data_IF_193369764925
#
_entry.id   IF_193369764925
#
_cell.length_a   1.000
_cell.length_b   1.000
_cell.length_c   1.000
_cell.angle_alpha   90.00
_cell.angle_beta   90.00
_cell.angle_gamma   90.00
#
_symmetry.space_group_name_H-M   'P 1'
#
loop_
_entity.id
_entity.type
_entity.pdbx_description
1 polymer ?
#
# COMPACT_ATOMS: atom_id res chain seq x y z
N UNK A 1 -0.73 -1.39 -17.22
CA UNK A 1 -2.29 -1.79 -16.89
C UNK A 1 -3.17 -1.74 -18.63
N UNK A 2 -3.74 -3.05 -18.65
CA UNK A 2 -4.28 -3.24 -20.00
C UNK A 2 -6.06 -2.76 -19.94
N UNK A 3 -6.63 -3.34 -19.12
CA UNK A 3 -7.96 -2.76 -18.79
C UNK A 3 -7.94 -1.96 -17.53
N UNK A 4 -8.79 -1.06 -17.47
CA UNK A 4 -9.80 -0.59 -16.39
C UNK A 4 -11.26 -1.02 -16.11
N UNK A 5 -11.19 -1.64 -14.47
CA UNK A 5 -12.02 -2.12 -13.73
C UNK A 5 -12.79 -1.13 -13.32
N UNK A 6 -14.06 -0.88 -14.00
CA UNK A 6 -15.48 0.20 -13.79
C UNK A 6 -16.58 -1.00 -13.63
N UNK A 7 -17.32 -0.63 -12.91
CA UNK A 7 -18.61 -0.81 -12.65
C UNK A 7 -19.83 0.29 -13.34
N UNK A 8 -20.79 -0.27 -14.15
CA UNK A 8 -21.46 0.34 -15.20
C UNK A 8 -22.83 0.33 -14.95
N UNK A 9 -23.52 1.41 -14.02
CA UNK A 9 -24.90 1.39 -14.33
C UNK A 9 -25.60 1.41 -15.50
N UNK A 10 -26.43 0.30 -15.78
CA UNK A 10 -27.12 -0.16 -17.08
C UNK A 10 -28.59 0.12 -16.94
N UNK A 11 -29.21 0.89 -15.67
CA UNK A 11 -30.86 0.71 -15.30
C UNK A 11 -31.11 1.68 -16.58
N UNK A 12 -31.92 1.13 -17.55
CA UNK A 12 -32.41 1.10 -18.59
C UNK A 12 -31.59 1.51 -20.27
N UNK A 13 -30.55 0.99 -19.61
CA UNK A 13 -29.51 1.60 -21.03
C UNK A 13 -29.52 0.17 -21.90
N UNK A 14 -29.01 1.11 -23.48
CA UNK A 14 -29.36 0.16 -24.84
C UNK A 14 -28.16 -0.65 -24.60
N UNK A 15 -28.62 -2.09 -24.68
CA UNK A 15 -27.44 -2.96 -25.24
C UNK A 15 -27.71 -3.56 -26.68
N UNK A 16 -26.51 -4.04 -27.14
CA UNK A 16 -27.23 -4.86 -27.94
C UNK A 16 -26.52 -6.29 -28.26
N UNK A 17 -26.67 -7.76 -28.61
CA UNK A 17 -25.91 -8.42 -28.34
C UNK A 17 -26.22 -9.05 -30.05
N UNK A 18 -25.71 -9.66 -30.81
CA UNK A 18 -25.28 -10.10 -32.24
C UNK A 18 -25.14 -11.47 -32.14
N UNK A 19 -26.27 -12.44 -31.68
CA UNK A 19 -26.58 -13.68 -31.84
C UNK A 19 -27.69 -13.94 -31.22
N UNK A 20 -28.15 -15.54 -31.44
CA UNK A 20 -29.73 -15.77 -31.17
C UNK A 20 -29.18 -17.29 -29.74
N UNK A 21 -28.23 -17.63 -30.29
CA UNK A 21 -28.13 -19.23 -29.42
C UNK A 21 -27.74 -19.21 -28.07
N UNK A 22 -27.20 -20.57 -27.39
CA UNK A 22 -26.71 -20.08 -25.57
C UNK A 22 -26.04 -19.68 -24.95
N UNK A 23 -24.93 -18.87 -25.73
CA UNK A 23 -23.90 -17.96 -25.48
C UNK A 23 -24.22 -16.58 -25.16
N UNK A 24 -25.78 -16.38 -26.55
CA UNK A 24 -25.83 -15.07 -26.73
C UNK A 24 -26.67 -14.56 -25.83
N UNK A 25 -27.58 -16.11 -24.99
CA UNK A 25 -28.70 -16.28 -24.33
C UNK A 25 -27.87 -16.04 -22.72
N UNK A 26 -26.66 -16.28 -21.95
CA UNK A 26 -26.27 -16.35 -21.61
C UNK A 26 -25.36 -14.59 -20.45
N UNK A 27 -25.06 -14.39 -21.93
CA UNK A 27 -25.02 -12.85 -21.73
C UNK A 27 -25.93 -11.79 -21.82
N UNK A 28 -27.07 -12.02 -22.63
CA UNK A 28 -28.65 -11.54 -21.86
C UNK A 28 -29.19 -11.51 -20.35
N UNK A 29 -28.75 -12.52 -20.24
CA UNK A 29 -29.02 -12.89 -18.97
C UNK A 29 -28.58 -11.72 -17.81
N UNK A 30 -27.28 -11.50 -17.83
CA UNK A 30 -25.88 -10.87 -17.07
C UNK A 30 -26.65 -9.40 -17.00
N UNK A 31 -26.99 -9.22 -18.45
CA UNK A 31 -27.49 -7.43 -19.03
C UNK A 31 -28.72 -7.06 -18.66
N UNK A 32 -29.70 -8.49 -18.13
CA UNK A 32 -31.12 -8.19 -17.69
C UNK A 32 -31.00 -7.95 -15.99
N UNK A 33 -30.19 -8.75 -15.29
CA UNK A 33 -29.65 -8.85 -13.97
C UNK A 33 -29.52 -7.18 -13.62
N UNK A 34 -28.41 -6.79 -14.70
CA UNK A 34 -27.93 -5.40 -14.35
C UNK A 34 -29.22 -4.26 -14.38
N UNK A 35 -30.49 -4.88 -14.65
CA UNK A 35 -31.22 -3.65 -15.40
C UNK A 35 -30.97 -2.90 -17.16
N UNK A 36 -30.43 -3.81 -17.74
CA UNK A 36 -30.27 -3.37 -18.74
C UNK A 36 -31.52 -3.50 -19.88
N UNK A 37 -31.54 -2.74 -21.29
CA UNK A 37 -32.39 -2.45 -22.20
C UNK A 37 -31.76 -3.26 -23.43
N UNK A 38 -32.31 -5.02 -23.31
CA UNK A 38 -31.61 -5.72 -24.34
C UNK A 38 -32.14 -5.89 -25.24
N UNK A 39 -31.48 -5.66 -26.30
CA UNK A 39 -32.04 -5.90 -27.78
C UNK A 39 -30.89 -6.97 -28.25
N UNK A 40 -31.77 -8.24 -29.03
CA UNK A 40 -30.41 -9.24 -29.90
C UNK A 40 -31.08 -9.34 -31.44
N UNK A 41 -30.19 -8.98 -32.38
CA UNK A 41 -30.01 -9.44 -33.16
C UNK A 41 -29.12 -10.82 -34.04
N UNK A 42 -29.88 -11.28 -34.94
CA UNK A 42 -29.95 -12.81 -35.39
C UNK A 42 -31.16 -13.19 -35.93
N UNK A 43 -30.88 -14.38 -37.22
CA UNK A 43 -31.44 -14.80 -38.27
C UNK A 43 -32.28 -15.98 -37.15
N UNK A 44 -31.79 -16.42 -36.16
CA UNK A 44 -32.31 -17.43 -35.75
C UNK A 44 -32.10 -17.00 -33.83
N UNK A 45 -33.07 -17.76 -33.42
CA UNK A 45 -32.87 -17.70 -31.79
C UNK A 45 -33.36 -18.74 -31.27
N UNK A 46 -32.72 -19.20 -29.71
CA UNK A 46 -32.99 -20.18 -28.93
C UNK A 46 -34.64 -20.42 -28.35
N UNK A 47 -34.95 -21.20 -28.12
CA UNK A 47 -36.31 -21.61 -27.33
C UNK A 47 -36.67 -20.42 -25.83
N UNK A 48 -35.75 -20.68 -25.10
CA UNK A 48 -35.48 -19.31 -23.74
C UNK A 48 -35.47 -17.80 -24.35
N UNK A 49 -34.71 -17.42 -25.27
CA UNK A 49 -34.79 -15.98 -25.83
C UNK A 49 -36.23 -15.37 -26.11
N UNK A 50 -36.94 -16.61 -27.21
CA UNK A 50 -38.30 -16.02 -28.03
C UNK A 50 -39.67 -16.56 -26.45
N UNK A 51 -39.38 -17.66 -25.55
CA UNK A 51 -39.66 -16.54 -24.29
C UNK A 51 -39.93 -15.31 -23.27
N UNK A 52 -38.75 -15.31 -23.51
CA UNK A 52 -38.34 -13.76 -22.93
C UNK A 52 -38.34 -12.90 -23.36
N UNK A 53 -38.74 -13.07 -24.89
CA UNK A 53 -39.17 -11.52 -25.55
C UNK A 53 -40.73 -12.14 -25.27
N UNK A 54 -41.86 -13.06 -25.58
CA UNK A 54 -43.41 -13.08 -25.22
C UNK A 54 -43.48 -12.21 -23.73
N UNK A 55 -42.66 -11.97 -22.71
CA UNK A 55 -42.66 -11.58 -21.50
C UNK A 55 -42.39 -9.95 -21.94
N UNK A 56 -41.44 -9.77 -22.60
CA UNK A 56 -41.55 -8.56 -23.22
C UNK A 56 -40.03 -7.96 -21.96
N UNK A 57 -39.32 -8.82 -22.13
CA UNK A 57 -37.93 -8.61 -21.02
C UNK A 57 -36.79 -8.90 -21.95
N UNK A 58 -36.85 -8.67 -23.39
CA UNK A 58 -35.89 -8.47 -24.41
C UNK A 58 -36.43 -8.17 -25.69
N UNK A 59 -36.25 -6.97 -26.57
CA UNK A 59 -36.65 -7.30 -27.94
C UNK A 59 -35.95 -8.08 -28.97
N UNK A 60 -36.56 -9.11 -29.62
CA UNK A 60 -35.45 -9.99 -30.96
C UNK A 60 -35.67 -9.00 -31.64
N UNK A 61 -34.51 -9.02 -33.03
CA UNK A 61 -34.27 -8.56 -34.72
C UNK A 61 -34.19 -9.90 -35.13
N UNK A 62 -34.73 -10.61 -35.74
CA UNK A 62 -35.11 -11.31 -36.85
C UNK A 62 -34.44 -10.90 -38.40
N UNK A 63 -33.01 -10.55 -38.11
CA UNK A 63 -32.20 -10.16 -39.45
C UNK A 63 -30.69 -10.39 -39.06
N UNK A 64 -29.93 -10.07 -40.14
CA UNK A 64 -28.44 -10.23 -39.84
C UNK A 64 -27.98 -8.56 -39.87
N UNK A 65 -26.54 -8.80 -39.00
CA UNK A 65 -26.01 -8.26 -38.40
C UNK A 65 -25.78 -6.82 -39.48
N UNK A 66 -25.76 -5.41 -39.26
CA UNK A 66 -25.60 -4.67 -39.80
C UNK A 66 -25.47 -2.96 -39.12
N UNK A 67 -24.29 -2.05 -39.55
CA UNK A 67 -23.63 -1.96 -38.96
C UNK A 67 -24.46 -0.48 -38.48
N UNK A 68 -25.72 0.02 -38.85
CA UNK A 68 -26.81 0.72 -38.31
C UNK A 68 -27.51 0.24 -37.07
N UNK A 69 -27.25 -0.68 -36.78
CA UNK A 69 -27.88 -1.51 -35.56
C UNK A 69 -27.40 -1.05 -34.25
N UNK A 70 -25.95 -0.47 -34.25
CA UNK A 70 -25.02 -0.13 -33.27
C UNK A 70 -25.17 1.33 -32.98
N UNK A 71 -26.29 2.13 -33.62
CA UNK A 71 -25.98 3.32 -33.88
C UNK A 71 -27.51 3.37 -32.33
N UNK A 72 -27.12 4.42 -31.46
CA UNK A 72 -27.84 4.56 -29.95
C UNK A 72 -27.49 3.50 -28.67
N UNK A 73 -27.11 2.52 -28.83
CA UNK A 73 -26.37 1.67 -28.19
C UNK A 73 -25.15 1.55 -27.52
N UNK A 74 -24.86 1.92 -26.32
CA UNK A 74 -23.99 1.89 -25.13
C UNK A 74 -22.83 0.67 -25.44
N UNK A 75 -23.12 -0.62 -25.31
CA UNK A 75 -22.43 -1.65 -25.31
C UNK A 75 -22.44 -2.71 -26.22
N UNK A 76 -22.04 -3.35 -26.90
CA UNK A 76 -22.64 -4.24 -27.41
C UNK A 76 -21.77 -5.73 -27.28
N UNK A 77 -22.23 -6.99 -28.05
CA UNK A 77 -21.63 -8.29 -27.43
C UNK A 77 -21.68 -8.87 -28.98
N UNK A 78 -21.09 -9.47 -29.73
CA UNK A 78 -20.66 -10.35 -30.52
C UNK A 78 -20.43 -11.84 -29.96
N UNK A 79 -21.34 -12.51 -30.74
CA UNK A 79 -21.46 -13.76 -29.49
C UNK A 79 -22.36 -14.85 -30.81
N UNK A 80 -21.33 -14.47 -31.86
CA UNK A 80 -22.31 -15.76 -32.78
C UNK A 80 -20.88 -16.43 -33.26
N UNK A 81 -21.46 -18.09 -33.57
CA UNK A 81 -20.14 -18.78 -34.24
C UNK A 81 -19.41 -18.34 -35.86
N UNK A 82 -19.83 -16.90 -36.18
CA UNK A 82 -19.13 -16.84 -37.57
C UNK A 82 -17.98 -15.63 -37.24
N UNK A 83 -16.48 -15.89 -37.01
CA UNK A 83 -15.92 -14.95 -37.12
C UNK A 83 -16.28 -13.99 -37.81
N UNK A 84 -16.37 -13.82 -39.01
CA UNK A 84 -16.11 -12.60 -40.25
C UNK A 84 -17.49 -11.58 -39.77
N UNK A 85 -18.44 -12.19 -38.92
CA UNK A 85 -19.85 -11.28 -37.95
C UNK A 85 -19.01 -10.58 -37.43
N UNK A 86 -18.47 -11.50 -36.12
CA UNK A 86 -17.68 -10.79 -35.11
C UNK A 86 -17.35 -9.83 -35.48
N UNK A 87 -15.74 -9.70 -36.57
CA UNK A 87 -14.95 -8.79 -36.32
C UNK A 87 -15.69 -7.60 -37.58
N UNK A 88 -16.74 -7.99 -37.97
CA UNK A 88 -17.24 -6.73 -38.47
C UNK A 88 -18.13 -5.99 -37.43
N UNK A 89 -18.52 -6.83 -36.44
CA UNK A 89 -18.98 -6.11 -35.58
C UNK A 89 -17.93 -5.15 -34.25
N UNK A 90 -16.75 -5.70 -34.85
CA UNK A 90 -15.61 -5.41 -33.54
C UNK A 90 -15.43 -4.37 -34.81
N UNK A 91 -15.13 -3.90 -35.66
CA UNK A 91 -14.86 -2.79 -36.19
C UNK A 91 -15.59 -1.57 -36.67
N UNK A 92 -17.06 -1.82 -36.62
CA UNK A 92 -17.74 -0.79 -36.88
C UNK A 92 -18.53 -0.16 -35.06
N UNK A 93 -18.44 -1.53 -34.16
CA UNK A 93 -18.68 -0.34 -32.74
C UNK A 93 -17.50 0.02 -32.35
N UNK A 94 -15.67 0.08 -32.75
CA UNK A 94 -14.77 1.02 -32.56
C UNK A 94 -14.78 2.33 -33.61
N UNK A 95 -15.35 2.05 -34.51
CA UNK A 95 -15.80 3.42 -35.31
C UNK A 95 -16.57 4.27 -34.80
N UNK A 96 -17.40 3.63 -33.61
CA UNK A 96 -18.10 4.58 -32.98
C UNK A 96 -17.76 4.41 -31.47
N UNK A 97 -17.29 4.20 -31.03
CA UNK A 97 -16.75 4.38 -29.47
C UNK A 97 -17.47 3.65 -28.73
N UNK A 98 -17.96 2.27 -29.59
CA UNK A 98 -18.60 1.34 -28.65
C UNK A 98 -18.17 0.80 -28.08
N UNK A 99 -18.30 0.54 -26.56
CA UNK A 99 -17.91 -0.76 -25.92
C UNK A 99 -18.25 -2.09 -26.08
N UNK A 100 -17.67 -2.77 -27.53
CA UNK A 100 -17.62 -4.29 -27.49
C UNK A 100 -16.82 -5.26 -26.94
N UNK A 101 -17.47 -6.25 -26.75
CA UNK A 101 -16.97 -7.59 -26.58
C UNK A 101 -17.32 -8.48 -27.95
N UNK A 102 -16.30 -9.15 -27.76
CA UNK A 102 -16.39 -10.06 -28.82
C UNK A 102 -16.48 -11.59 -27.84
N UNK A 103 -17.50 -12.42 -28.20
CA UNK A 103 -16.97 -13.61 -27.13
C UNK A 103 -15.85 -14.45 -27.99
N UNK A 104 -14.87 -15.08 -26.99
CA UNK A 104 -13.98 -16.14 -27.23
C UNK A 104 -12.55 -15.44 -28.05
N UNK A 105 -12.56 -14.29 -28.17
CA UNK A 105 -11.56 -13.46 -29.10
C UNK A 105 -11.19 -12.02 -28.07
N UNK A 106 -10.21 -12.41 -27.57
CA UNK A 106 -10.01 -11.33 -26.30
C UNK A 106 -9.47 -9.99 -26.99
N UNK A 107 -8.82 -10.11 -28.03
CA UNK A 107 -7.76 -9.60 -28.43
C UNK A 107 -8.79 -8.54 -29.26
N UNK A 108 -9.89 -8.78 -29.76
CA UNK A 108 -11.05 -8.16 -29.99
C UNK A 108 -12.09 -7.52 -29.28
N UNK A 109 -11.65 -7.32 -28.01
CA UNK A 109 -12.79 -6.98 -26.74
C UNK A 109 -12.18 -5.58 -26.33
N UNK A 110 -12.97 -4.81 -26.30
CA UNK A 110 -13.09 -3.20 -25.49
C UNK A 110 -12.78 -3.52 -24.14
N UNK A 111 -13.73 -4.19 -23.48
CA UNK A 111 -14.13 -4.62 -22.75
C UNK A 111 -14.29 -5.90 -22.03
N UNK A 112 -14.33 -6.65 -20.76
CA UNK A 112 -13.80 -8.39 -20.76
C UNK A 112 -15.20 -8.38 -19.18
N UNK A 113 -15.52 -9.50 -19.30
CA UNK A 113 -16.53 -9.95 -18.45
C UNK A 113 -15.72 -10.38 -17.38
N UNK A 114 -15.72 -9.71 -15.77
CA UNK A 114 -14.69 -10.94 -14.63
C UNK A 114 -15.79 -11.58 -14.15
N UNK A 115 -14.90 -12.41 -13.15
CA UNK A 115 -15.76 -13.41 -12.42
C UNK A 115 -16.38 -12.64 -11.15
N UNK A 116 -17.50 -12.48 -10.88
CA UNK A 116 -18.38 -11.41 -10.23
C UNK A 116 -18.69 -12.96 -8.76
N UNK A 117 -18.38 -11.75 -7.32
CA UNK A 117 -19.21 -12.03 -6.35
C UNK A 117 -19.97 -10.93 -6.40
N UNK A 118 -21.52 -11.54 -5.84
CA UNK A 118 -22.83 -10.37 -5.37
C UNK A 118 -23.14 -10.19 -4.02
N UNK A 119 -22.88 -9.68 -3.38
CA UNK A 119 -23.52 -9.32 -2.44
C UNK A 119 -24.27 -7.80 -1.97
N UNK A 120 -25.14 -7.39 -3.25
CA UNK A 120 -25.67 -6.09 -3.76
C UNK A 120 -26.11 -5.80 -2.24
N UNK A 121 -25.55 -4.27 -1.38
CA UNK A 121 -24.76 -3.40 -2.77
C UNK A 121 -23.64 -3.74 -2.55
N UNK A 122 -22.61 -4.76 -2.56
CA UNK A 122 -21.52 -4.72 -2.15
C UNK A 122 -20.92 -5.91 -3.33
N UNK A 123 -20.01 -5.78 -4.53
CA UNK A 123 -19.83 -6.91 -5.62
C UNK A 123 -18.38 -5.94 -5.51
N UNK A 124 -17.54 -7.58 -6.30
CA UNK A 124 -16.45 -7.78 -6.55
C UNK A 124 -16.61 -8.13 -7.75
N UNK A 125 -15.21 -7.95 -8.24
CA UNK A 125 -15.01 -8.05 -10.00
C UNK A 125 -13.58 -8.84 -9.78
N UNK A 126 -13.28 -9.75 -10.28
CA UNK A 126 -12.04 -10.92 -10.61
C UNK A 126 -11.78 -10.96 -12.07
N UNK A 127 -10.60 -10.18 -12.95
CA UNK A 127 -10.09 -10.83 -13.97
C UNK A 127 -8.55 -11.15 -13.91
N UNK A 128 -8.32 -11.95 -14.44
CA UNK A 128 -7.01 -12.03 -15.36
C UNK A 128 -6.57 -11.52 -16.73
N UNK A 129 -7.53 -10.40 -17.40
CA UNK A 129 -7.37 -10.71 -18.87
C UNK A 129 -7.60 -11.46 -19.18
N UNK A 130 -8.39 -12.82 -19.11
CA UNK A 130 -7.82 -14.06 -19.72
C UNK A 130 -7.09 -15.11 -19.93
N UNK A 131 -5.37 -14.27 -18.95
CA UNK A 131 -4.56 -14.86 -18.95
C UNK A 131 -4.82 -16.31 -18.29
N UNK A 132 -5.59 -16.56 -17.03
CA UNK A 132 -5.72 -17.51 -16.44
C UNK A 132 -7.26 -17.77 -15.70
N UNK A 133 -7.99 -18.15 -17.06
CA UNK A 133 -9.67 -17.91 -16.14
C UNK A 133 -9.90 -19.03 -14.54
N UNK A 134 -9.08 -20.24 -15.31
CA UNK A 134 -9.14 -20.90 -13.82
C UNK A 134 -9.05 -20.51 -12.39
N UNK A 135 -8.07 -19.74 -12.22
CA UNK A 135 -7.22 -18.95 -11.30
C UNK A 135 -8.44 -17.64 -11.01
N UNK A 136 -9.18 -16.88 -11.74
CA UNK A 136 -10.03 -16.40 -11.85
C UNK A 136 -11.14 -16.85 -11.08
N UNK A 137 -11.57 -17.85 -11.32
CA UNK A 137 -12.75 -18.86 -10.81
C UNK A 137 -12.59 -19.31 -9.47
N UNK A 138 -11.34 -19.83 -9.19
CA UNK A 138 -10.77 -20.46 -7.88
C UNK A 138 -10.80 -19.37 -6.99
N UNK A 139 -10.30 -17.77 -7.09
CA UNK A 139 -10.41 -16.91 -6.17
C UNK A 139 -11.82 -16.42 -6.28
N UNK A 140 -12.94 -16.23 -7.14
CA UNK A 140 -13.87 -16.38 -7.06
C UNK A 140 -14.93 -17.36 -5.70
N UNK A 141 -14.37 -18.91 -5.97
CA UNK A 141 -14.69 -19.40 -4.93
C UNK A 141 -14.29 -19.45 -3.80
N UNK A 142 -13.17 -18.93 -3.33
CA UNK A 142 -12.52 -18.64 -2.29
C UNK A 142 -13.28 -17.55 -1.62
N UNK A 143 -13.24 -16.06 -2.61
CA UNK A 143 -14.02 -14.86 -1.69
C UNK A 143 -15.65 -15.00 -1.62
N UNK A 144 -16.67 -16.26 -2.20
CA UNK A 144 -17.71 -16.22 -1.67
C UNK A 144 -18.09 -16.77 -0.70
N UNK A 145 -16.92 -18.12 -0.31
CA UNK A 145 -16.92 -18.36 1.37
C UNK A 145 -16.40 -17.40 2.39
N UNK A 146 -15.37 -16.21 1.97
CA UNK A 146 -14.80 -15.75 2.69
C UNK A 146 -16.26 -14.49 3.30
N UNK A 147 -16.74 -13.59 2.54
CA UNK A 147 -17.96 -12.88 1.96
C UNK A 147 -18.72 -13.26 2.81
N UNK A 148 -19.35 -13.15 3.76
CA UNK A 148 -20.87 -13.23 4.20
C UNK A 148 -22.08 -12.58 3.58
N UNK A 149 -23.20 -13.68 3.44
CA UNK A 149 -24.59 -12.69 2.84
C UNK A 149 -24.90 -11.52 3.55
N UNK A 150 -24.79 -11.23 4.68
CA UNK A 150 -25.37 -10.17 5.58
C UNK A 150 -25.15 -9.22 5.41
N UNK A 151 -23.42 -9.13 4.47
CA UNK A 151 -22.92 -7.93 3.80
C UNK A 151 -23.27 -6.79 3.35
N UNK A 152 -24.69 -7.35 2.52
CA UNK A 152 -25.44 -6.63 1.60
C UNK A 152 -26.15 -5.57 2.57
N UNK A 153 -27.14 -6.25 3.56
CA UNK A 153 -27.88 -5.60 4.46
C UNK A 153 -27.13 -4.78 5.76
N UNK A 154 -26.03 -5.10 5.67
CA UNK A 154 -25.14 -3.95 6.47
C UNK A 154 -25.06 -2.84 5.80
N UNK A 155 -24.45 -2.76 4.42
CA UNK A 155 -24.13 -2.02 3.30
C UNK A 155 -25.70 -0.84 3.37
N UNK A 156 -26.40 -1.84 3.11
CA UNK A 156 -27.88 -0.40 2.87
C UNK A 156 -28.27 0.32 4.49
N UNK A 157 -28.24 -0.51 5.44
CA UNK A 157 -28.49 -0.04 6.69
C UNK A 157 -27.28 1.36 6.97
N UNK A 158 -25.91 0.84 6.62
CA UNK A 158 -24.63 2.08 6.83
C UNK A 158 -24.89 3.04 5.72
N UNK A 159 -25.72 2.88 4.43
CA UNK A 159 -26.15 3.76 3.86
C UNK A 159 -27.00 4.98 3.77
N UNK A 160 -27.90 4.15 4.56
CA UNK A 160 -28.97 4.96 5.12
C UNK A 160 -28.51 6.08 6.01
N UNK A 161 -27.75 5.21 6.94
CA UNK A 161 -27.04 6.25 7.53
C UNK A 161 -26.44 7.53 7.82
N UNK A 162 -25.61 7.46 6.56
CA UNK A 162 -24.53 8.37 6.20
C UNK A 162 -24.74 9.45 5.96
N UNK A 163 -25.91 10.37 5.43
CA UNK A 163 -26.58 11.43 5.77
C UNK A 163 -26.47 11.90 7.40
N UNK A 164 -26.92 11.26 8.69
CA UNK A 164 -26.77 11.58 9.87
C UNK A 164 -25.52 11.70 10.16
N UNK A 165 -24.64 10.79 9.85
CA UNK A 165 -23.02 10.84 10.63
C UNK A 165 -22.50 11.93 10.05
N UNK A 166 -22.77 12.16 8.45
CA UNK A 166 -22.10 13.74 7.68
C UNK A 166 -22.61 14.84 8.38
N UNK A 167 -23.95 14.57 8.85
CA UNK A 167 -24.45 16.28 9.57
C UNK A 167 -23.76 16.55 11.09
N UNK A 168 -23.71 15.04 11.47
CA UNK A 168 -23.18 15.25 12.99
C UNK A 168 -21.36 15.38 13.05
N UNK A 169 -21.03 14.62 12.43
CA UNK A 169 -19.40 14.64 11.90
C UNK A 169 -18.47 15.30 11.32
N UNK A 170 -18.19 16.60 11.10
CA UNK A 170 -17.93 17.37 9.72
C UNK A 170 -16.23 16.89 9.53
N UNK A 171 -15.52 16.14 9.94
CA UNK A 171 -14.40 15.43 9.06
C UNK A 171 -14.75 13.89 8.63
N UNK A 172 -13.63 14.03 7.84
CA UNK A 172 -13.41 12.61 6.93
C UNK A 172 -13.37 11.28 8.18
N UNK A 173 -11.91 12.08 9.03
CA UNK A 173 -11.26 10.89 10.15
C UNK A 173 -12.53 10.28 11.11
N UNK A 174 -13.41 11.54 11.17
CA UNK A 174 -14.34 11.05 12.56
C UNK A 174 -15.48 10.34 12.06
N UNK A 175 -15.48 10.30 10.46
CA UNK A 175 -16.73 9.87 9.94
C UNK A 175 -16.54 8.49 9.76
N UNK A 176 -15.12 8.01 9.56
CA UNK A 176 -14.46 6.91 9.35
C UNK A 176 -14.02 6.22 10.36
N UNK A 177 -13.73 7.02 12.08
CA UNK A 177 -13.38 6.18 13.04
C UNK A 177 -15.20 5.55 13.67
N UNK A 178 -15.60 6.17 13.53
CA UNK A 178 -16.81 6.05 14.05
C UNK A 178 -17.54 4.51 13.13
N UNK A 179 -17.93 4.59 11.61
CA UNK A 179 -17.92 3.09 11.07
C UNK A 179 -17.21 2.48 11.45
N UNK A 180 -16.14 2.36 11.72
CA UNK A 180 -14.65 1.28 11.79
C UNK A 180 -15.30 0.90 13.41
N UNK A 181 -15.81 1.40 14.30
CA UNK A 181 -16.79 1.56 15.70
C UNK A 181 -17.85 0.77 15.20
N UNK A 182 -18.67 1.05 14.33
CA UNK A 182 -19.81 0.08 14.26
C UNK A 182 -19.63 -1.26 13.60
N UNK A 183 -18.06 -1.40 12.81
CA UNK A 183 -18.20 -2.48 12.41
C UNK A 183 -17.32 -3.87 13.37
N UNK A 184 -16.84 -3.04 14.24
CA UNK A 184 -16.50 -3.79 15.59
C UNK A 184 -17.82 -3.98 16.52
N UNK A 185 -18.88 -3.75 16.30
CA UNK A 185 -19.86 -3.54 17.63
C UNK A 185 -21.00 -4.84 16.87
N UNK A 186 -21.61 -5.00 18.06
CA UNK A 186 -23.07 -5.65 17.88
C UNK A 186 -24.08 -5.12 16.72
N UNK A 187 -23.88 -4.13 16.05
CA UNK A 187 -24.73 -4.23 15.25
C UNK A 187 -24.62 -4.85 13.85
N UNK A 188 -23.12 -5.23 13.60
CA UNK A 188 -23.37 -6.54 12.58
C UNK A 188 -23.64 -7.40 12.95
N UNK A 189 -23.87 -8.37 14.19
CA UNK A 189 -24.74 -9.73 14.50
C UNK A 189 -25.94 -9.83 15.15
N UNK A 190 -26.26 -8.23 14.87
CA UNK A 190 -28.08 -8.28 14.59
C UNK A 190 -28.41 -7.97 13.56
N UNK A 191 -27.45 -7.35 12.60
CA UNK A 191 -27.92 -7.26 10.84
C UNK A 191 -27.69 -9.15 10.27
N UNK A 192 -26.96 -9.66 10.93
CA UNK A 192 -26.61 -11.84 10.70
C UNK A 192 -27.51 -11.78 11.18
N UNK A 193 -28.48 -11.63 12.30
CA UNK A 193 -29.38 -12.82 12.73
C UNK A 193 -31.06 -11.78 12.36
N UNK A 194 -30.36 -10.97 10.98
CA UNK A 194 -31.68 -10.71 10.28
C UNK A 194 -32.59 -9.08 11.13
N UNK A 195 -32.38 -8.83 12.50
CA UNK A 195 -32.81 -7.66 13.23
C UNK A 195 -32.47 -6.68 12.94
N UNK A 196 -33.19 -5.80 11.86
CA UNK A 196 -32.11 -4.30 11.03
C UNK A 196 -32.95 -4.07 12.43
N UNK A 197 -34.32 -3.37 12.32
CA UNK A 197 -34.67 -2.83 13.52
C UNK A 197 -33.98 -2.06 14.74
N UNK A 198 -33.66 -3.37 15.36
CA UNK A 198 -32.40 -3.60 16.36
C UNK A 198 -30.80 -3.44 16.49
N UNK A 199 -30.55 -3.39 14.87
CA UNK A 199 -29.38 -3.06 14.54
C UNK A 199 -29.25 -1.45 14.23
N UNK A 200 -30.41 -0.93 13.65
CA UNK A 200 -30.59 0.73 13.21
C UNK A 200 -30.78 1.86 14.63
N UNK A 201 -31.73 1.32 15.63
CA UNK A 201 -31.63 1.19 17.18
C UNK A 201 -30.24 1.76 17.69
N UNK A 202 -29.36 0.85 17.83
CA UNK A 202 -28.37 0.83 18.09
C UNK A 202 -26.95 1.49 17.40
N UNK A 203 -27.32 1.83 16.36
CA UNK A 203 -26.61 2.79 15.30
C UNK A 203 -26.85 3.87 15.61
N UNK A 204 -27.70 4.33 15.86
CA UNK A 204 -28.68 5.59 16.39
C UNK A 204 -28.19 5.95 17.42
N UNK A 205 -28.17 5.05 18.56
CA UNK A 205 -27.51 5.27 19.91
C UNK A 205 -26.09 5.64 19.82
N UNK A 206 -25.45 4.51 19.19
CA UNK A 206 -23.79 4.84 18.93
C UNK A 206 -23.42 6.30 18.36
N UNK A 207 -24.55 6.92 17.86
CA UNK A 207 -24.04 8.26 16.84
C UNK A 207 -24.58 9.24 18.06
N UNK A 208 -25.17 8.77 18.76
CA UNK A 208 -25.73 10.20 19.89
C UNK A 208 -24.47 10.14 20.83
N UNK A 209 -24.07 8.87 21.42
CA UNK A 209 -22.85 8.55 22.20
C UNK A 209 -21.89 8.60 21.85
N UNK A 210 -21.06 8.75 20.49
CA UNK A 210 -19.97 8.97 20.62
C UNK A 210 -19.05 10.30 20.92
N UNK A 211 -18.59 10.41 21.52
CA UNK A 211 -17.42 11.52 22.16
C UNK A 211 -16.73 12.19 20.64
N UNK A 212 -16.71 13.03 20.74
CA UNK A 212 -15.65 13.25 19.24
C UNK A 212 -14.63 13.05 19.70
N UNK A 213 -13.61 12.29 18.36
CA UNK A 213 -12.61 11.42 18.35
C UNK A 213 -11.22 12.59 18.68
N UNK A 214 -10.20 12.61 19.55
CA UNK A 214 -9.26 13.37 20.17
C UNK A 214 -8.29 13.27 18.78
N UNK A 215 -7.62 13.96 18.33
CA UNK A 215 -6.44 13.72 17.34
C UNK A 215 -5.19 13.32 18.33
N UNK A 216 -4.43 12.25 17.87
CA UNK A 216 -3.62 11.60 17.69
C UNK A 216 -1.89 11.10 16.64
N UNK A 217 -0.91 11.25 17.70
CA UNK A 217 -0.06 11.22 16.91
C UNK A 217 1.15 9.71 16.90
N UNK A 218 0.96 9.49 15.78
CA UNK A 218 1.83 7.85 15.75
C UNK A 218 3.54 8.14 15.31
N UNK A 219 4.34 8.38 16.13
CA UNK A 219 5.81 8.53 15.84
C UNK A 219 6.45 7.16 15.61
N UNK A 220 6.72 6.65 14.13
CA UNK A 220 6.89 5.12 13.84
C UNK A 220 8.41 5.61 13.21
N UNK A 221 9.38 4.23 13.32
CA UNK A 221 10.28 3.52 12.76
C UNK A 221 9.66 2.93 11.20
N UNK A 222 10.79 3.46 10.14
CA UNK A 222 9.64 3.56 9.00
C UNK A 222 11.08 1.64 8.64
N UNK A 223 12.00 1.61 9.52
CA UNK A 223 13.41 1.01 9.06
C UNK A 223 14.32 1.99 8.21
N UNK A 224 15.32 0.68 7.61
CA UNK A 224 16.26 1.73 6.57
C UNK A 224 16.20 1.71 5.04
N UNK A 225 14.61 0.84 4.65
CA UNK A 225 14.09 1.08 3.28
C UNK A 225 13.68 -0.28 2.78
N UNK A 226 13.87 -1.35 3.00
CA UNK A 226 12.93 -2.47 2.79
C UNK A 226 11.59 -2.39 3.30
N UNK A 227 10.30 -2.61 2.47
CA UNK A 227 8.71 -2.36 3.53
C UNK A 227 8.68 -3.60 4.14
N UNK A 228 9.40 -4.97 3.80
CA UNK A 228 9.36 -5.59 4.47
C UNK A 228 9.65 -5.60 6.18
N UNK A 229 10.72 -4.42 6.93
CA UNK A 229 11.10 -4.47 7.80
C UNK A 229 10.57 -3.65 8.33
N UNK A 230 9.05 -3.06 8.08
CA UNK A 230 7.80 -2.48 8.67
C UNK A 230 7.41 -3.28 10.12
N UNK A 231 7.33 -2.99 11.10
CA UNK A 231 6.46 -3.50 11.81
C UNK A 231 4.98 -3.62 11.52
N UNK A 232 4.28 -4.40 12.06
CA UNK A 232 3.23 -4.46 11.72
C UNK A 232 2.30 -3.61 12.55
N UNK A 233 2.64 -3.35 13.84
CA UNK A 233 1.78 -2.06 14.28
C UNK A 233 2.17 -0.77 13.57
N UNK A 234 3.47 -0.84 12.90
CA UNK A 234 4.07 0.46 11.95
C UNK A 234 2.69 0.12 11.15
N UNK A 235 2.51 -0.01 10.06
CA UNK A 235 1.78 -0.97 8.81
C UNK A 235 0.19 -0.41 9.21
N UNK A 236 -0.15 -1.19 10.18
CA UNK A 236 -1.45 -0.75 10.75
C UNK A 236 -1.52 0.56 11.11
N UNK A 237 -1.09 1.18 11.73
CA UNK A 237 -0.86 2.84 11.68
C UNK A 237 -1.14 3.82 10.89
N UNK A 238 0.10 3.47 10.30
CA UNK A 238 0.26 3.95 7.97
C UNK A 238 -1.50 3.77 7.59
N UNK A 239 -1.78 2.66 8.05
CA UNK A 239 -3.25 2.26 7.05
C UNK A 239 -4.28 3.35 8.03
N UNK A 240 -4.26 3.82 9.27
CA UNK A 240 -5.40 4.19 9.70
C UNK A 240 -5.01 5.82 9.93
N UNK A 241 -3.95 6.36 8.89
CA UNK A 241 -3.57 7.78 9.66
C UNK A 241 -4.32 8.31 8.84
N UNK A 242 -4.92 9.29 9.19
CA UNK A 242 -5.22 10.82 8.18
C UNK A 242 -4.45 11.24 7.34
N UNK A 243 -3.55 11.60 8.57
CA UNK A 243 -2.37 12.52 7.52
C UNK A 243 -0.78 12.03 8.07
N UNK A 244 -0.06 11.87 7.00
CA UNK A 244 1.14 11.32 7.05
C UNK A 244 2.27 12.86 6.78
N UNK A 245 3.35 12.40 7.73
CA UNK A 245 4.14 13.75 8.08
C UNK A 245 5.49 12.86 7.65
N UNK A 246 5.90 12.93 6.62
CA UNK A 246 7.49 12.33 6.03
C UNK A 246 8.58 12.71 5.69
N UNK A 247 10.03 12.23 6.18
CA UNK A 247 11.22 13.00 5.53
C UNK A 247 11.49 11.97 4.46
N UNK A 248 12.79 12.37 3.51
CA UNK A 248 13.44 12.03 2.39
C UNK A 248 14.05 10.35 2.90
N UNK A 249 13.87 10.58 4.24
CA UNK A 249 15.06 9.44 4.10
C UNK A 249 13.61 8.13 3.73
N UNK A 250 12.41 7.88 3.89
CA UNK A 250 11.15 7.16 4.00
C UNK A 250 11.45 6.53 2.33
N UNK A 251 11.48 5.42 2.04
CA UNK A 251 11.52 4.86 0.75
C UNK A 251 10.31 5.16 0.02
N UNK A 252 10.01 4.95 -1.18
CA UNK A 252 8.83 5.36 -1.86
C UNK A 252 8.00 3.98 -1.93
N UNK A 253 8.25 2.74 -1.70
CA UNK A 253 8.19 1.18 -1.98
C UNK A 253 7.11 1.62 -0.38
N UNK A 254 7.63 1.68 0.45
CA UNK A 254 6.97 2.26 2.09
C UNK A 254 5.99 3.31 2.24
N UNK A 255 6.11 4.27 1.25
CA UNK A 255 5.01 5.28 0.90
C UNK A 255 3.84 4.75 0.39
N UNK A 256 4.22 4.00 -0.80
CA UNK A 256 2.92 3.23 -1.30
C UNK A 256 1.91 2.72 -0.42
N UNK A 257 2.79 1.69 0.70
CA UNK A 257 1.83 1.16 1.88
C UNK A 257 0.91 2.29 2.47
N UNK A 258 1.04 3.54 2.73
CA UNK A 258 0.22 4.51 3.04
C UNK A 258 -1.18 4.63 2.36
N UNK A 259 -2.59 5.12 3.32
CA UNK A 259 -3.29 4.33 3.02
C UNK A 259 -3.52 5.75 2.13
N UNK A 260 -4.31 5.20 0.52
CA UNK A 260 -4.39 5.93 -0.62
C UNK A 260 -4.87 7.67 -0.16
N UNK A 261 -6.03 7.79 0.79
CA UNK A 261 -7.03 9.01 0.67
C UNK A 261 -6.27 9.76 2.41
N UNK A 262 -4.51 9.18 2.26
CA UNK A 262 -4.06 9.96 3.73
C UNK A 262 -3.37 11.28 3.10
N UNK A 263 -3.53 12.39 3.63
CA UNK A 263 -2.91 13.61 3.36
C UNK A 263 -1.17 13.70 3.40
N UNK A 264 -0.18 13.77 2.53
CA UNK A 264 1.14 13.83 2.71
C UNK A 264 1.92 15.12 2.82
N UNK A 265 2.48 15.05 4.09
CA UNK A 265 3.17 16.48 4.22
C UNK A 265 4.45 16.00 4.42
N UNK A 266 5.64 16.38 3.15
CA UNK A 266 7.15 16.06 3.29
C UNK A 266 7.85 17.43 3.64
N UNK A 267 8.28 16.90 4.92
CA UNK A 267 8.92 17.74 6.33
C UNK A 267 10.75 17.59 5.97
N UNK A 268 11.25 16.96 4.69
CA UNK A 268 12.48 16.41 4.27
C UNK A 268 13.32 17.76 3.92
N UNK A 269 14.30 17.74 3.97
CA UNK A 269 15.31 18.56 3.56
C UNK A 269 16.21 18.33 2.30
N UNK A 270 15.17 18.82 0.91
CA UNK A 270 16.08 18.81 -0.64
C UNK A 270 17.37 19.68 -0.59
N UNK A 271 18.75 19.41 -0.60
CA UNK A 271 19.89 20.29 -0.91
C UNK A 271 19.27 21.35 -2.21
N UNK A 272 19.16 22.69 -1.01
CA UNK A 272 18.93 23.72 -2.37
C UNK A 272 17.62 24.44 -2.21
N UNK A 273 16.58 24.13 -1.42
CA UNK A 273 15.10 25.00 -1.14
C UNK A 273 14.77 25.08 0.11
N UNK A 274 14.26 26.36 0.22
CA UNK A 274 13.68 26.90 1.10
C UNK A 274 13.11 25.76 2.60
N UNK A 275 13.82 26.00 3.84
CA UNK A 275 13.55 24.97 4.84
C UNK A 275 12.07 25.23 5.42
N UNK A 276 11.55 24.38 5.98
CA UNK A 276 10.98 23.67 7.43
C UNK A 276 11.82 23.88 8.46
N UNK A 277 11.81 25.07 9.35
CA UNK A 277 12.67 24.57 10.22
C UNK A 277 12.42 22.99 11.42
N UNK A 278 12.87 22.51 12.22
CA UNK A 278 12.62 21.68 12.97
C UNK A 278 11.90 22.55 14.48
N UNK A 279 11.07 23.42 14.16
CA UNK A 279 10.02 24.19 15.27
C UNK A 279 9.31 24.03 14.75
N UNK A 280 9.06 24.21 13.36
CA UNK A 280 8.02 24.28 12.51
C UNK A 280 7.73 22.91 12.18
N UNK A 281 7.91 21.86 12.24
CA UNK A 281 7.82 20.08 12.03
C UNK A 281 7.00 20.33 13.31
N UNK A 282 6.79 20.16 14.57
CA UNK A 282 7.29 19.97 15.69
C UNK A 282 5.61 20.44 15.92
N UNK A 283 5.50 22.03 15.72
CA UNK A 283 4.28 22.75 15.87
C UNK A 283 3.24 22.20 14.90
N UNK A 284 3.36 21.85 13.89
CA UNK A 284 2.70 21.13 12.41
C UNK A 284 1.94 19.34 13.29
N UNK A 285 2.85 19.32 13.81
CA UNK A 285 2.18 17.78 13.99
C UNK A 285 1.48 17.96 15.76
N UNK A 286 1.27 19.18 16.32
CA UNK A 286 0.53 19.50 17.26
C UNK A 286 -0.59 20.39 17.01
N UNK A 287 -0.03 21.14 15.80
CA UNK A 287 -1.74 21.31 15.11
C UNK A 287 -2.48 20.45 14.49
N UNK A 288 -2.01 19.35 13.63
CA UNK A 288 -2.62 18.77 13.13
C UNK A 288 -3.66 17.57 14.06
N UNK A 289 -3.09 17.19 15.19
CA UNK A 289 -3.58 16.70 15.70
C UNK A 289 -5.09 17.45 16.86
N UNK A 290 -4.55 18.54 17.08
CA UNK A 290 -5.54 19.56 17.71
C UNK A 290 -6.55 20.10 16.71
N UNK A 291 -6.09 19.29 15.57
CA UNK A 291 -7.58 19.66 14.76
C UNK A 291 -8.14 18.28 14.34
N UNK A 292 -8.25 17.19 15.46
CA UNK A 292 -8.60 15.84 15.69
C UNK A 292 -8.35 15.13 14.85
N UNK A 293 -7.19 14.93 14.01
CA UNK A 293 -6.69 13.96 13.19
C UNK A 293 -5.49 13.04 13.68
N UNK A 294 -5.88 12.13 12.91
CA UNK A 294 -4.70 10.64 13.88
C UNK A 294 -3.55 11.37 12.74
N UNK A 295 -2.23 11.30 13.12
CA UNK A 295 -1.11 12.11 12.74
C UNK A 295 -0.37 11.16 12.72
N UNK A 296 0.35 10.21 11.28
CA UNK A 296 1.42 9.54 11.27
C UNK A 296 2.76 10.40 10.89
N UNK A 297 3.57 10.41 11.83
CA UNK A 297 4.86 11.16 11.94
C UNK A 297 6.03 9.58 11.32
N UNK A 298 6.12 9.49 10.27
CA UNK A 298 7.25 8.26 9.60
C UNK A 298 8.53 8.59 9.83
N UNK A 299 9.80 8.09 10.28
CA UNK A 299 10.84 8.59 10.09
C UNK A 299 11.32 7.19 9.86
N UNK A 300 12.61 7.34 9.21
CA UNK A 300 13.57 6.63 8.53
C UNK A 300 14.24 5.92 9.79
N UNK A 301 14.56 4.69 9.70
CA UNK A 301 14.98 4.09 10.66
C UNK A 301 14.24 3.77 12.04
N UNK A 302 14.97 4.07 13.18
CA UNK A 302 13.97 4.02 14.39
C UNK A 302 13.75 5.37 14.66
N UNK A 303 12.91 5.83 15.36
CA UNK A 303 12.56 7.36 15.77
C UNK A 303 13.61 7.88 16.69
N UNK A 304 13.64 6.84 17.86
CA UNK A 304 14.48 7.40 18.86
C UNK A 304 16.69 7.28 18.97
N UNK A 305 16.78 6.35 18.02
CA UNK A 305 18.09 6.13 17.56
C UNK A 305 18.44 7.32 16.25
N UNK A 306 18.66 8.62 16.54
CA UNK A 306 19.48 9.49 16.10
C UNK A 306 18.38 10.23 14.99
N UNK A 307 17.30 9.93 15.28
CA UNK A 307 16.03 10.59 14.54
C UNK A 307 14.99 11.50 14.92
N UNK A 308 15.64 11.61 16.03
CA UNK A 308 15.21 12.99 16.74
C UNK A 308 13.69 13.18 17.56
N UNK A 309 13.18 11.53 17.62
CA UNK A 309 11.77 11.90 17.87
C UNK A 309 11.23 12.39 18.93
N UNK A 310 12.23 11.77 19.84
CA UNK A 310 12.54 12.26 21.64
C UNK A 310 12.22 14.22 21.79
N UNK A 311 12.87 14.75 21.06
CA UNK A 311 12.47 16.59 20.61
C UNK A 311 11.16 16.52 20.32
N UNK A 312 10.47 16.17 19.12
CA UNK A 312 9.14 15.92 18.37
C UNK A 312 7.92 15.53 19.74
N UNK A 313 8.65 14.33 20.44
CA UNK A 313 7.33 13.97 21.74
C UNK A 313 7.30 14.60 22.77
N UNK A 314 8.60 15.32 23.23
CA UNK A 314 8.70 16.53 24.38
C UNK A 314 7.78 17.59 23.55
N UNK A 315 7.66 18.09 22.80
CA UNK A 315 6.79 19.40 22.02
C UNK A 315 4.75 18.65 22.25
N UNK A 316 4.85 17.82 21.99
CA UNK A 316 3.35 17.14 21.89
C UNK A 316 3.22 16.72 23.37
N UNK A 317 3.61 15.97 24.21
CA UNK A 317 4.03 15.94 25.67
C UNK A 317 2.99 17.16 26.57
N UNK A 318 4.17 18.62 26.21
CA UNK A 318 4.15 20.41 26.44
C UNK A 318 2.64 20.84 26.30
N UNK A 319 2.15 20.20 25.35
CA UNK A 319 0.64 20.43 24.51
C UNK A 319 -0.51 19.34 25.04
N UNK A 320 -0.42 18.57 25.94
CA UNK A 320 -1.46 17.62 26.10
C UNK A 320 -2.28 16.71 24.46
N UNK A 321 -1.21 16.91 23.87
CA UNK A 321 -1.54 16.02 22.41
C UNK A 321 -1.24 14.33 22.73
N UNK A 322 -2.33 13.56 22.92
CA UNK A 322 -2.19 11.91 22.55
C UNK A 322 -0.84 11.81 22.18
N UNK A 323 0.05 10.26 22.33
CA UNK A 323 0.77 10.04 20.92
C UNK A 323 1.30 8.20 21.58
N UNK A 324 1.62 7.90 20.68
CA UNK A 324 2.27 6.53 20.50
C UNK A 324 3.35 6.97 19.81
N UNK A 325 4.68 5.88 19.99
CA UNK A 325 5.70 5.36 19.47
C UNK A 325 5.97 4.24 19.23
N UNK A 326 6.41 4.07 17.83
CA UNK A 326 5.98 2.62 17.30
C UNK A 326 7.79 2.58 16.97
N UNK A 327 8.05 1.81 17.50
CA UNK A 327 9.60 1.09 16.85
C UNK A 327 10.62 0.72 15.78
N UNK A 328 11.31 1.03 15.16
CA UNK A 328 11.77 0.42 13.28
C UNK A 328 13.11 -0.05 14.00
N UNK A 329 13.29 -1.22 12.79
CA UNK A 329 14.85 -1.57 12.49
C UNK A 329 15.55 -0.63 12.33
N UNK A 330 16.31 0.13 13.50
CA UNK A 330 17.76 0.72 13.13
C UNK A 330 18.34 0.53 11.88
N UNK A 331 18.67 1.51 11.17
CA UNK A 331 19.74 1.15 10.19
C UNK A 331 21.06 0.43 10.52
N UNK A 332 21.68 0.54 11.21
CA UNK A 332 23.04 -0.46 12.18
C UNK A 332 22.09 -1.98 12.20
N UNK A 333 21.10 -2.27 12.98
CA UNK A 333 20.62 -3.58 12.59
C UNK A 333 20.25 -4.01 10.82
N UNK A 334 19.51 -2.90 10.69
CA UNK A 334 19.29 -3.64 9.02
C UNK A 334 20.48 -3.58 7.86
N UNK A 335 21.22 -2.50 7.63
CA UNK A 335 22.24 -2.96 7.43
C UNK A 335 23.67 -4.01 8.02
N UNK A 336 23.78 -4.06 8.90
CA UNK A 336 24.59 -5.39 9.50
C UNK A 336 24.07 -6.83 8.59
N UNK A 337 22.48 -6.90 9.52
CA UNK A 337 22.16 -8.20 8.62
C UNK A 337 21.94 -8.50 7.38
N UNK A 338 21.85 -7.23 6.54
CA UNK A 338 21.54 -7.69 4.72
C UNK A 338 23.08 -7.69 4.32
N UNK A 339 24.10 -6.88 4.83
CA UNK A 339 25.51 -7.03 4.10
C UNK A 339 26.34 -8.21 4.66
N UNK A 340 25.58 -9.17 5.60
CA UNK A 340 26.45 -10.17 6.66
C UNK A 340 27.53 -9.79 7.19
N UNK A 341 27.20 -8.78 7.91
CA UNK A 341 28.15 -8.06 9.48
C UNK A 341 27.63 -8.33 10.18
N UNK A 342 27.57 -9.36 11.31
CA UNK A 342 27.23 -9.50 12.64
C UNK A 342 27.65 -8.24 13.36
N UNK A 343 26.46 -7.34 14.18
CA UNK A 343 27.31 -5.92 14.72
C UNK A 343 27.93 -7.02 16.07
N UNK A 344 27.71 -8.07 16.64
CA UNK A 344 28.71 -8.61 17.32
C UNK A 344 29.26 -9.79 17.33
N UNK A 345 30.55 -10.64 17.64
CA UNK A 345 30.62 -11.82 17.35
C UNK A 345 31.67 -12.35 18.65
N UNK A 346 31.67 -13.71 19.26
CA UNK A 346 32.29 -13.77 20.11
C UNK A 346 33.35 -13.63 19.93
N UNK A 347 34.31 -13.77 18.59
CA UNK A 347 36.16 -13.50 18.64
C UNK A 347 36.27 -12.36 17.93
N UNK A 348 35.13 -11.44 18.32
CA UNK A 348 35.33 -10.04 17.54
C UNK A 348 35.17 -8.62 18.47
N UNK A 349 34.14 -8.69 18.86
CA UNK A 349 33.35 -7.78 19.09
C UNK A 349 32.13 -8.38 20.56
N UNK A 350 32.82 -7.24 21.67
CA UNK A 350 31.85 -7.54 22.76
C UNK A 350 31.23 -6.68 22.90
N UNK A 351 31.13 -5.69 22.63
CA UNK A 351 30.36 -4.30 22.30
C UNK A 351 29.95 -4.05 21.37
N UNK A 352 29.10 -3.05 20.98
CA UNK A 352 28.36 -2.01 19.71
C UNK A 352 28.57 -0.69 20.36
N UNK A 353 29.09 0.14 20.13
CA UNK A 353 28.78 1.98 19.64
C UNK A 353 28.31 2.17 18.85
N UNK A 354 26.56 2.83 19.08
CA UNK A 354 26.25 3.86 17.86
C UNK A 354 26.46 5.51 17.76
N UNK A 355 27.28 5.70 16.85
CA UNK A 355 27.74 6.83 16.66
C UNK A 355 27.26 7.96 15.71
N UNK A 356 27.26 9.15 15.61
CA UNK A 356 26.95 10.49 15.03
C UNK A 356 28.22 10.64 14.48
N UNK A 357 28.79 11.11 13.18
CA UNK A 357 29.35 11.80 12.88
C UNK A 357 29.26 13.04 12.45
N UNK A 358 27.55 13.73 12.70
CA UNK A 358 27.23 15.17 12.50
C UNK A 358 27.21 15.35 14.48
N UNK A 359 28.17 16.35 15.05
CA UNK A 359 28.24 16.90 16.18
C UNK A 359 27.39 18.51 15.76
N UNK A 360 26.35 18.56 17.18
CA UNK A 360 25.94 19.90 17.18
C UNK A 360 26.99 21.39 16.81
N UNK A 361 26.26 22.49 16.28
CA UNK A 361 27.69 23.59 15.85
C UNK A 361 28.21 23.76 17.40
N UNK A 362 27.99 23.76 18.46
CA UNK A 362 28.25 24.31 19.36
C UNK A 362 28.47 22.80 20.90
N UNK A 363 28.50 21.46 20.12
CA UNK A 363 28.57 20.60 21.03
C UNK A 363 30.09 19.89 21.40
N UNK A 364 29.74 19.43 22.40
CA UNK A 364 31.61 18.80 22.68
C UNK A 364 32.14 17.56 21.74
N UNK A 365 33.19 17.26 21.09
CA UNK A 365 33.70 16.48 20.53
C UNK A 365 33.54 15.50 21.32
N UNK A 366 33.54 14.05 20.37
CA UNK A 366 33.53 13.18 20.56
C UNK A 366 34.32 12.20 21.90
N UNK A 367 33.88 11.67 22.84
CA UNK A 367 35.22 11.49 23.07
C UNK A 367 35.90 9.95 22.09
N UNK A 368 37.01 10.37 21.43
CA UNK A 368 37.50 9.34 20.49
C UNK A 368 38.69 8.29 21.60
N UNK A 369 38.60 8.70 22.66
CA UNK A 369 39.38 7.72 23.19
C UNK A 369 38.77 6.52 23.07
N UNK A 370 37.56 6.49 23.79
CA UNK A 370 36.24 6.01 23.89
C UNK A 370 36.07 5.30 22.65
N UNK A 371 35.87 5.79 21.79
CA UNK A 371 35.92 5.36 20.24
C UNK A 371 36.78 4.44 19.04
N UNK A 372 38.05 4.80 20.31
CA UNK A 372 39.01 4.17 19.62
C UNK A 372 39.18 2.62 20.37
N UNK A 373 39.07 2.34 20.94
CA UNK A 373 39.21 1.06 21.86
C UNK A 373 39.07 -0.59 21.34
N UNK A 374 39.41 -1.37 20.97
CA UNK A 374 39.67 -2.69 20.14
C UNK A 374 38.57 -3.37 20.92
N UNK A 375 38.00 -4.38 20.03
CA UNK A 375 36.80 -5.67 20.46
C UNK A 375 35.55 -4.86 20.46
N UNK A 376 35.81 -3.73 19.77
CA UNK A 376 33.58 -3.32 19.43
C UNK A 376 34.00 -2.92 18.82
N UNK A 377 32.73 -3.00 17.74
CA UNK A 377 31.98 -2.67 16.25
C UNK A 377 31.51 -0.96 16.79
N UNK A 378 32.22 -0.22 16.22
CA UNK A 378 31.26 1.01 15.83
C UNK A 378 30.68 1.03 14.81
N UNK A 379 29.55 1.69 14.72
CA UNK A 379 28.14 1.59 13.78
C UNK A 379 27.95 3.37 13.07
N UNK A 380 28.78 3.74 12.88
CA UNK A 380 28.94 5.62 12.34
C UNK A 380 27.73 5.63 11.58
N UNK A 381 26.82 6.43 11.93
CA UNK A 381 25.95 7.34 11.46
C UNK A 381 26.34 8.75 10.86
N UNK A 382 25.91 9.02 9.78
CA UNK A 382 26.14 10.38 8.94
C UNK A 382 27.68 10.36 8.91
N UNK A 383 28.57 9.65 8.44
CA UNK A 383 29.82 9.72 8.77
C UNK A 383 30.47 9.80 7.58
N UNK A 384 29.89 9.64 6.51
CA UNK A 384 30.53 9.83 4.88
C UNK A 384 31.07 11.09 4.76
N UNK A 385 30.56 12.20 5.53
CA UNK A 385 31.08 13.43 4.51
C UNK A 385 32.03 13.99 5.83
N UNK A 386 32.31 12.97 6.83
CA UNK A 386 33.26 13.60 7.83
C UNK A 386 34.37 12.50 8.07
N UNK A 387 34.07 11.15 7.05
CA UNK A 387 34.86 10.40 6.92
C UNK A 387 36.75 10.39 7.41
N UNK A 388 37.23 11.51 6.67
CA UNK A 388 38.45 11.73 6.96
C UNK A 388 39.08 12.33 8.14
N UNK A 389 37.88 13.07 8.78
CA UNK A 389 38.10 13.45 10.37
C UNK A 389 37.86 12.08 11.39
N UNK A 390 36.79 11.19 11.39
CA UNK A 390 36.68 10.05 11.80
C UNK A 390 38.26 9.14 11.80
N UNK A 391 38.62 8.77 10.87
CA UNK A 391 39.48 8.30 10.51
C UNK A 391 41.16 8.30 10.94
N UNK A 392 41.16 9.95 10.63
CA UNK A 392 42.41 10.84 11.94
C UNK A 392 42.53 10.35 13.07
N UNK A 393 40.95 10.17 13.52
CA UNK A 393 41.26 10.87 15.20
C UNK A 393 41.31 9.53 15.41
N UNK A 394 40.41 8.45 15.17
CA UNK A 394 40.84 6.86 15.62
C UNK A 394 41.79 6.31 15.60
N UNK A 395 43.03 7.05 14.34
CA UNK A 395 44.30 6.21 14.71
C UNK A 395 45.16 7.22 15.60
N UNK A 396 44.95 8.09 15.28
CA UNK A 396 45.46 9.16 16.48
C UNK A 396 45.27 8.54 17.97
N UNK A 397 43.79 8.28 18.60
CA UNK A 397 43.46 7.41 19.56
C UNK A 397 44.18 5.64 20.01
N UNK A 398 44.80 5.38 18.79
CA UNK A 398 45.25 3.76 18.99
C UNK A 398 44.23 2.85 18.22
N UNK A 399 43.02 3.13 17.65
CA UNK A 399 43.09 2.07 16.50
C UNK A 399 43.71 1.95 15.47
N UNK A 400 43.99 0.74 14.83
CA UNK A 400 45.16 -0.43 13.99
C UNK A 400 44.58 0.74 13.02
N UNK A 401 45.12 1.09 11.82
CA UNK A 401 45.12 1.69 10.49
C UNK A 401 44.24 0.28 9.77
N UNK A 402 44.93 -1.16 10.33
CA UNK A 402 44.76 -2.38 9.58
C UNK A 402 43.05 -2.72 10.02
N UNK A 403 42.56 -2.00 10.80
CA UNK A 403 41.17 -2.01 11.37
C UNK A 403 40.20 -2.69 10.26
N UNK A 404 39.19 -3.63 10.45
CA UNK A 404 38.37 -3.49 9.04
C UNK A 404 37.69 -2.51 9.18
N UNK A 405 36.64 -2.71 8.04
CA UNK A 405 36.09 -0.94 7.74
C UNK A 405 34.65 -1.78 6.46
N UNK A 406 33.54 -1.61 6.67
CA UNK A 406 32.75 -1.65 5.81
C UNK A 406 31.79 -0.17 5.41
N UNK A 407 31.24 -0.10 4.30
CA UNK A 407 30.48 1.16 4.15
C UNK A 407 29.30 0.35 3.42
N UNK A 408 28.05 1.03 4.33
CA UNK A 408 26.51 0.03 3.51
C UNK A 408 26.14 1.49 2.67
N UNK A 409 25.73 1.83 1.43
CA UNK A 409 25.28 2.20 1.17
C UNK A 409 23.81 1.87 0.48
N UNK A 410 22.48 2.71 1.15
CA UNK A 410 21.27 2.31 0.53
C UNK A 410 21.02 0.87 1.40
N UNK A 411 21.09 0.41 2.14
CA UNK A 411 21.04 -0.81 2.74
C UNK A 411 20.05 -0.99 3.44
N UNK A 412 19.74 -2.32 3.39
CA UNK A 412 18.35 -3.69 2.92
C UNK A 412 17.56 -2.98 1.84
N UNK A 413 17.87 -2.06 0.68
CA UNK A 413 17.05 -1.46 -0.46
C UNK A 413 17.50 -2.64 -1.75
N UNK A 414 17.10 -2.22 -2.36
CA UNK A 414 17.65 -2.66 -3.80
C UNK A 414 18.96 -2.92 -4.18
N UNK A 415 18.70 -1.32 -4.30
CA UNK A 415 20.45 -0.74 -4.44
C UNK A 415 21.23 -0.60 -3.57
N UNK A 416 21.73 -1.41 -2.74
CA UNK A 416 22.26 -1.82 -1.61
C UNK A 416 23.59 -2.01 -2.57
N UNK A 417 25.24 -0.87 -1.63
CA UNK A 417 26.32 -1.32 -2.17
C UNK A 417 26.70 -1.41 -0.76
N UNK A 418 27.55 -2.49 -1.04
CA UNK A 418 28.96 -2.92 -0.18
C UNK A 418 30.31 -2.69 -0.41
N UNK A 419 30.90 -1.68 0.12
CA UNK A 419 31.99 -1.11 0.14
C UNK A 419 32.93 -1.92 1.51
N UNK A 420 34.11 -3.17 1.21
CA UNK A 420 34.95 -3.30 2.41
C UNK A 420 36.38 -2.91 2.38
N UNK A 421 37.08 -2.66 3.58
CA UNK A 421 38.55 -2.57 3.31
C UNK A 421 39.06 -2.44 4.84
N UNK A 422 39.55 -1.14 5.05
CA UNK A 422 40.81 -1.04 6.22
C UNK A 422 40.30 0.55 6.77
N UNK A 423 40.74 0.51 8.00
CA UNK A 423 40.63 1.77 8.72
C UNK A 423 41.60 2.77 8.03
N UNK A 424 42.65 2.86 7.82
CA UNK A 424 43.69 3.81 7.36
C UNK A 424 43.58 4.25 5.44
N UNK A 425 42.34 2.97 4.89
CA UNK A 425 41.46 3.51 3.46
C UNK A 425 40.49 4.47 3.50
N UNK A 426 39.72 4.88 4.95
CA UNK A 426 38.42 4.83 4.59
C UNK A 426 37.90 5.75 3.83
N UNK A 427 38.53 7.24 4.10
CA UNK A 427 38.40 8.29 3.42
C UNK A 427 38.39 7.98 1.59
N UNK A 428 39.56 7.25 1.41
CA UNK A 428 39.89 7.13 0.06
C UNK A 428 38.80 5.67 -0.48
N UNK A 429 38.50 5.36 0.31
CA UNK A 429 37.16 4.43 -0.43
C UNK A 429 35.94 4.91 -0.33
N UNK A 430 35.77 5.96 0.16
CA UNK A 430 34.38 6.57 0.27
C UNK A 430 34.24 7.70 -1.64
N UNK A 431 35.31 8.04 -1.40
CA UNK A 431 35.25 8.95 -2.61
C UNK A 431 35.61 7.89 -3.67
N UNK A 432 36.82 6.85 -3.68
CA UNK A 432 37.22 6.02 -5.31
C UNK A 432 35.79 5.53 -5.37
N UNK A 433 35.17 4.99 -4.77
CA UNK A 433 33.52 4.26 -4.86
C UNK A 433 32.68 5.27 -5.26
N UNK A 434 32.83 6.52 -4.99
CA UNK A 434 31.45 7.62 -4.89
C UNK A 434 30.72 7.49 -3.91
N UNK A 435 30.88 6.96 -3.11
CA UNK A 435 29.37 6.59 -1.97
C UNK A 435 28.85 7.75 -1.47
N UNK A 436 27.11 7.39 -1.80
CA UNK A 436 26.53 8.83 -1.22
C UNK A 436 25.80 8.22 -0.10
N UNK A 437 25.13 9.52 0.58
CA UNK A 437 24.11 9.45 1.80
C UNK A 437 22.89 9.13 1.10
N UNK A 438 21.88 8.18 1.84
CA UNK A 438 22.60 7.08 3.45
C UNK A 438 23.32 6.28 3.31
N UNK A 439 24.24 5.91 3.80
CA UNK A 439 25.79 5.00 3.85
C UNK A 439 26.00 5.24 5.67
N UNK A 440 25.88 3.89 6.18
CA UNK A 440 26.49 3.44 7.70
C UNK A 440 27.84 3.10 7.49
N UNK A 441 28.89 3.75 8.30
CA UNK A 441 29.67 3.11 8.34
C UNK A 441 30.04 2.02 9.42
N UNK A 442 30.64 1.03 9.37
CA UNK A 442 30.54 0.11 10.08
C UNK A 442 31.99 -0.43 10.35
N UNK A 443 32.98 -0.29 11.48
CA UNK A 443 34.78 -0.47 11.99
C UNK A 443 34.52 -1.57 12.86
N UNK A 444 35.60 -2.53 12.61
CA UNK A 444 35.74 -3.60 13.76
C UNK A 444 35.80 -4.38 13.11
N UNK A 445 36.29 -5.71 13.60
CA UNK A 445 37.24 -7.17 12.94
C UNK A 445 35.78 -7.57 12.26
N UNK A 446 34.71 -7.33 12.82
CA UNK A 446 33.40 -8.03 11.98
C UNK A 446 33.09 -7.83 11.11
N UNK A 447 33.61 -6.24 10.71
CA UNK A 447 33.50 -6.17 8.86
C UNK A 447 33.81 -7.15 8.03
N UNK A 448 35.08 -7.70 8.21
CA UNK A 448 35.68 -8.70 7.69
C UNK A 448 34.99 -9.94 7.16
N UNK A 449 33.58 -10.36 7.72
CA UNK A 449 33.05 -11.41 7.81
C UNK A 449 31.83 -11.41 6.39
N UNK A 450 31.82 -10.02 6.34
CA UNK A 450 31.09 -9.97 5.01
C UNK A 450 31.76 -11.09 4.08
N UNK A 451 32.93 -11.46 3.68
CA UNK A 451 33.19 -11.96 2.58
C UNK A 451 32.34 -13.50 2.74
N UNK A 452 32.41 -13.97 3.61
CA UNK A 452 31.35 -15.31 4.23
C UNK A 452 30.24 -15.34 4.46
N UNK A 453 29.95 -14.04 5.13
CA UNK A 453 28.39 -14.33 4.92
C UNK A 453 27.44 -13.46 4.23
N UNK A 454 28.08 -13.25 2.98
CA UNK A 454 26.68 -12.25 2.37
C UNK A 454 26.31 -12.28 1.51
N UNK A 455 24.46 -12.72 2.01
CA UNK A 455 23.60 -13.54 1.65
C UNK A 455 22.76 -12.90 0.65
N UNK A 456 22.69 -11.17 0.76
CA UNK A 456 21.63 -10.36 0.27
C UNK A 456 22.35 -10.15 -1.24
N UNK A 457 21.48 -10.18 -2.55
CA UNK A 457 21.82 -9.77 -3.59
C UNK A 457 22.42 -10.44 -4.64
N UNK A 458 22.59 -11.97 -3.89
CA UNK A 458 23.15 -13.14 -4.53
C UNK A 458 22.49 -14.31 -5.16
N UNK A 459 21.62 -14.12 -4.59
CA UNK A 459 20.47 -15.20 -5.13
C UNK A 459 18.90 -14.84 -4.64
N UNK A 460 18.28 -15.45 -5.93
CA UNK A 460 16.72 -14.90 -6.25
C UNK A 460 16.36 -15.46 -5.35
N UNK A 461 15.01 -14.32 -3.86
CA UNK A 461 14.45 -15.02 -2.75
C UNK A 461 13.10 -15.66 -3.39
N UNK A 462 13.12 -16.78 -3.36
CA UNK A 462 11.90 -17.36 -3.43
C UNK A 462 10.77 -16.29 -2.89
N UNK A 463 9.77 -15.99 -3.24
CA UNK A 463 8.98 -15.23 -2.63
C UNK A 463 8.01 -16.72 -2.58
N UNK A 464 7.39 -16.58 -0.94
CA UNK A 464 6.21 -17.71 -0.04
C UNK A 464 5.01 -17.09 -0.75
N UNK A 465 4.54 -17.85 -1.66
CA UNK A 465 2.59 -17.84 -1.44
C UNK A 465 2.12 -18.20 -0.41
N UNK A 466 3.04 -18.77 0.32
CA UNK A 466 2.24 -20.05 1.81
C UNK A 466 1.95 -19.05 2.84
N UNK A 467 1.57 -18.13 3.17
CA UNK A 467 1.16 -17.07 3.75
C UNK A 467 -0.23 -16.83 3.53
N UNK A 468 -1.11 -16.93 4.95
CA UNK A 468 -2.77 -17.08 4.43
C UNK A 468 -2.66 -15.46 5.05
N UNK A 469 -3.80 -15.05 4.58
CA UNK A 469 -3.95 -13.19 4.29
C UNK A 469 -4.58 -13.18 5.53
N UNK A 470 -5.02 -14.30 6.42
CA UNK A 470 -5.88 -13.61 7.27
C UNK A 470 -5.32 -14.83 8.49
N UNK A 471 -4.94 -14.35 9.45
CA UNK A 471 -5.01 -14.92 11.32
C UNK A 471 -4.88 -13.33 12.45
N UNK A 472 -5.87 -12.71 12.07
CA UNK A 472 -5.64 -11.95 13.44
C UNK A 472 -6.35 -12.82 14.30
N UNK A 473 -5.89 -13.13 15.31
CA UNK A 473 -6.75 -14.43 16.70
C UNK A 473 -7.72 -13.12 17.52
#
# INVERSE_FOLDING_TARGET
MQYLPIFTKLDNKPVLIIGGGEVALRKCRAFLQARGRVTLVAPEFCHELLEMAQEKTVTLVHDYFSPEQLDGQMLVIAATDLNAVNEAVFNAANERNIFVNVVDDQPKCSFIFPSIVDRNPITIAISSAGTAPVLARRLREKLETLIPQHIGPLAELVGSFRHKVKQRFKQFSDRRQFWESVFDSQVVSKVQTGDIDAASAQLDAMLNNTVEPEGEVYVIGAGPGDPELLTLKALQLMQQADVVVYDYLVSDEIMELVRRDADLICVGKRMGNHSVEQHDTNQLLVRLAKEGKKVCRIKGGDPFIYGRGGEEVQVLVANHVNYQIVPGITAAAGCAAYAGIPLTHRDHAQAIQFVTGHCKKDGQDLDWRSLAQPHQTLAVYMGVVKSPHIQAKLIEHGRAATTPVAIVENGTRKNQRVVTGQLGSLAELIEHNNIQSPALLIIGEVAQLHHELAWFGKQSQTSSFAQPLTDIA
#
